data_IF_238324756606
#
_entry.id   IF_238324756606
#
_cell.length_a   1.000
_cell.length_b   1.000
_cell.length_c   1.000
_cell.angle_alpha   90.00
_cell.angle_beta   90.00
_cell.angle_gamma   90.00
#
_symmetry.space_group_name_H-M   'P 1'
#
loop_
_entity.id
_entity.type
_entity.pdbx_description
1 polymer ?
#
# COMPACT_ATOMS: atom_id res chain seq x y z
N UNK A 1 -11.51 -14.19 8.64
CA UNK A 1 -11.97 -14.65 9.91
C UNK A 1 -12.02 -16.26 9.43
N UNK A 2 -11.41 -17.30 9.99
CA UNK A 2 -11.51 -18.79 10.34
C UNK A 2 -11.74 -19.13 11.58
N UNK A 3 -12.41 -20.32 11.27
CA UNK A 3 -12.29 -20.98 12.61
C UNK A 3 -12.70 -22.51 12.30
N UNK A 4 -12.43 -23.58 13.47
CA UNK A 4 -12.08 -24.90 13.79
C UNK A 4 -13.54 -25.21 14.73
N UNK A 5 -14.35 -26.14 14.55
CA UNK A 5 -15.11 -26.62 15.20
C UNK A 5 -14.52 -27.66 16.43
N UNK A 6 -14.55 -27.77 17.16
CA UNK A 6 -13.88 -28.72 18.25
C UNK A 6 -15.10 -30.21 18.06
N UNK A 7 -14.82 -31.07 18.09
CA UNK A 7 -15.61 -32.41 18.42
C UNK A 7 -16.51 -32.60 19.15
N UNK A 8 -16.30 -31.85 20.39
CA UNK A 8 -17.11 -31.89 22.02
C UNK A 8 -17.99 -30.77 21.66
N UNK A 9 -17.80 -29.32 21.13
CA UNK A 9 -18.76 -28.39 20.98
C UNK A 9 -19.84 -28.49 21.19
N UNK A 10 -20.45 -27.57 22.00
CA UNK A 10 -22.18 -27.59 22.11
C UNK A 10 -22.24 -26.14 21.91
N UNK A 11 -23.92 -25.94 21.46
CA UNK A 11 -24.35 -23.73 21.76
C UNK A 11 -24.51 -23.70 23.47
N UNK A 12 -23.42 -22.54 23.23
CA UNK A 12 -23.28 -22.38 24.64
C UNK A 12 -21.81 -22.03 24.84
N UNK A 13 -20.81 -23.46 24.99
CA UNK A 13 -19.60 -23.34 25.03
C UNK A 13 -18.64 -22.17 24.36
N UNK A 14 -17.64 -21.83 25.11
CA UNK A 14 -16.75 -20.76 24.70
C UNK A 14 -15.84 -21.13 23.48
N UNK A 15 -14.87 -19.82 23.29
CA UNK A 15 -14.51 -19.76 21.98
C UNK A 15 -12.86 -19.43 22.51
N UNK A 16 -12.02 -20.25 21.81
CA UNK A 16 -10.71 -19.56 21.69
C UNK A 16 -10.22 -18.98 20.51
N UNK A 17 -10.18 -17.47 21.03
CA UNK A 17 -9.68 -16.29 19.82
C UNK A 17 -8.49 -15.82 19.53
N UNK A 18 -7.87 -15.98 18.52
CA UNK A 18 -6.31 -15.01 18.01
C UNK A 18 -7.04 -13.97 17.33
N UNK A 19 -6.34 -12.61 17.17
CA UNK A 19 -6.67 -11.67 17.25
C UNK A 19 -5.33 -11.13 16.05
N UNK A 20 -5.58 -10.90 14.79
CA UNK A 20 -4.41 -10.06 14.34
C UNK A 20 -5.01 -8.80 13.09
N UNK A 21 -4.26 -8.12 12.40
CA UNK A 21 -4.79 -7.30 11.82
C UNK A 21 -3.79 -7.37 10.12
N UNK A 22 -4.69 -7.48 9.02
CA UNK A 22 -4.08 -7.45 7.71
C UNK A 22 -3.63 -6.28 6.90
N UNK A 23 -3.37 -5.17 7.47
CA UNK A 23 -2.78 -3.89 6.80
C UNK A 23 -1.57 -3.76 7.13
N UNK A 24 -0.52 -2.80 6.19
CA UNK A 24 0.68 -2.12 7.00
C UNK A 24 0.98 -0.92 6.65
N UNK A 25 1.25 -0.01 6.87
CA UNK A 25 1.34 1.36 7.01
C UNK A 25 1.94 1.18 5.25
N UNK A 26 1.27 2.13 4.35
CA UNK A 26 1.49 2.19 2.80
C UNK A 26 1.37 3.18 2.26
N UNK A 27 2.12 4.01 1.21
CA UNK A 27 1.28 4.68 0.01
C UNK A 27 0.60 3.61 -1.08
N UNK A 28 -0.76 4.57 -1.31
CA UNK A 28 -1.85 4.01 -1.53
C UNK A 28 -2.15 5.40 -2.78
N UNK A 29 -2.85 4.48 -4.07
CA UNK A 29 -2.86 5.07 -5.55
C UNK A 29 -4.05 5.70 -4.92
N UNK A 30 -3.85 7.30 -5.12
CA UNK A 30 -5.09 7.90 -5.33
C UNK A 30 -5.85 7.64 -6.15
N UNK A 31 -7.41 7.91 -6.58
CA UNK A 31 -8.46 7.68 -7.21
C UNK A 31 -8.05 8.51 -9.23
N UNK A 32 -7.98 9.42 -8.84
CA UNK A 32 -7.37 10.58 -9.31
C UNK A 32 -5.31 10.90 -9.08
N UNK A 33 -4.94 9.77 -10.10
CA UNK A 33 -3.76 9.37 -9.83
C UNK A 33 -2.27 10.31 -10.79
N UNK A 34 -2.72 10.72 -12.21
CA UNK A 34 -2.26 11.03 -13.10
C UNK A 34 -1.85 12.26 -12.83
N UNK A 35 -0.31 12.14 -12.75
CA UNK A 35 0.17 13.18 -12.35
C UNK A 35 1.66 13.95 -13.66
N UNK A 36 2.02 14.92 -14.28
CA UNK A 36 3.12 14.95 -15.14
C UNK A 36 3.44 16.13 -14.96
N UNK A 37 4.72 16.52 -14.80
CA UNK A 37 5.77 17.55 -14.24
C UNK A 37 7.05 17.01 -15.28
N UNK A 38 7.48 17.62 -15.44
CA UNK A 38 9.15 18.08 -15.78
C UNK A 38 9.43 16.76 -16.96
N UNK A 39 8.09 16.32 -17.44
CA UNK A 39 8.38 14.93 -18.57
C UNK A 39 8.52 14.44 -17.89
N UNK A 40 8.49 13.90 -16.83
CA UNK A 40 7.70 12.46 -16.04
C UNK A 40 6.73 12.59 -15.41
N UNK A 41 5.60 11.19 -16.03
CA UNK A 41 4.69 10.56 -15.46
C UNK A 41 4.41 10.05 -14.04
N UNK A 42 3.64 10.62 -13.37
CA UNK A 42 4.02 10.16 -11.75
C UNK A 42 2.69 9.47 -11.67
N UNK A 43 2.33 8.75 -10.23
CA UNK A 43 1.64 8.43 -9.66
C UNK A 43 1.24 9.10 -8.11
N UNK A 44 0.58 10.21 -8.39
CA UNK A 44 -0.08 10.63 -7.07
C UNK A 44 -0.34 9.28 -5.56
N UNK A 45 -0.21 9.36 -4.54
CA UNK A 45 -0.52 8.49 -3.82
C UNK A 45 -0.84 9.31 -2.60
N UNK A 46 -1.22 8.47 -1.77
CA UNK A 46 -2.01 9.26 -0.12
C UNK A 46 -1.25 8.14 0.68
N UNK A 47 -0.64 8.29 2.00
CA UNK A 47 -0.65 7.68 2.64
C UNK A 47 -1.14 7.51 3.86
N UNK A 48 -0.89 5.91 4.04
CA UNK A 48 -2.19 5.11 4.94
C UNK A 48 -1.17 4.63 6.34
N UNK A 49 -1.68 4.97 7.36
CA UNK A 49 -1.64 4.94 8.31
C UNK A 49 -0.24 5.63 9.01
N UNK A 50 0.91 5.17 9.86
CA UNK A 50 1.61 5.93 10.53
C UNK A 50 3.20 5.36 10.10
N UNK A 51 3.18 5.50 8.96
CA UNK A 51 4.78 4.99 8.12
C UNK A 51 5.85 5.60 8.53
N UNK A 52 7.06 5.50 8.41
CA UNK A 52 8.45 6.03 8.20
C UNK A 52 8.57 6.31 6.72
N UNK A 53 7.82 7.59 6.46
CA UNK A 53 7.85 7.88 5.18
C UNK A 53 9.46 8.06 4.55
N UNK A 54 10.20 8.58 4.72
CA UNK A 54 11.10 8.56 4.67
C UNK A 54 12.62 7.30 3.84
N UNK A 55 11.38 6.01 4.77
CA UNK A 55 12.26 4.93 4.64
C UNK A 55 11.79 4.35 2.78
N UNK A 56 10.88 4.81 2.54
CA UNK A 56 10.10 4.68 1.04
C UNK A 56 10.80 5.33 -0.13
N UNK A 57 11.46 6.51 0.26
CA UNK A 57 12.15 6.79 -0.65
C UNK A 57 14.00 5.89 -1.03
N UNK A 58 13.81 5.98 -2.34
CA UNK A 58 15.23 5.58 -3.31
C UNK A 58 14.88 3.98 -3.02
N UNK A 59 13.68 3.30 -2.99
CA UNK A 59 13.12 1.98 -3.01
C UNK A 59 12.92 1.85 -4.69
N UNK A 60 13.04 0.64 -5.16
CA UNK A 60 12.38 -0.31 -6.47
C UNK A 60 11.00 -0.81 -5.86
N UNK A 61 9.51 0.23 -6.37
CA UNK A 61 8.58 -0.56 -5.75
C UNK A 61 7.72 -1.02 -6.55
N UNK A 62 6.96 -2.49 -6.47
CA UNK A 62 6.05 -2.70 -7.35
C UNK A 62 4.65 -2.03 -7.08
N UNK A 63 3.66 -2.64 -7.58
CA UNK A 63 2.64 -2.12 -6.95
C UNK A 63 1.37 -3.22 -6.50
N UNK A 64 0.29 -3.26 -6.02
CA UNK A 64 -0.42 -4.60 -5.37
C UNK A 64 -1.68 -3.78 -5.16
N UNK A 65 -2.96 -4.77 -5.35
CA UNK A 65 -4.40 -4.03 -4.49
C UNK A 65 -5.15 -5.05 -5.73
N UNK A 66 -6.67 -4.49 -5.80
CA UNK A 66 -7.68 -4.82 -6.35
C UNK A 66 -7.93 -3.93 -7.35
N UNK A 67 -8.68 -4.15 -8.66
CA UNK A 67 -9.61 -3.74 -9.13
C UNK A 67 -10.69 -4.22 -9.44
N UNK A 68 -11.80 -3.36 -9.83
CA UNK A 68 -13.40 -3.59 -10.63
C UNK A 68 -12.63 -3.44 -11.90
N UNK A 69 -13.29 -4.60 -12.14
CA UNK A 69 -13.97 -4.75 -13.87
C UNK A 69 -15.59 -4.74 -14.40
N UNK A 70 -15.75 -3.67 -15.45
CA UNK A 70 -16.57 -4.08 -15.88
C UNK A 70 -16.99 -5.10 -16.97
N UNK A 71 -17.59 -5.86 -16.89
CA UNK A 71 -17.61 -7.61 -17.42
C UNK A 71 -18.88 -6.76 -18.86
N UNK A 72 -18.70 -8.08 -20.03
CA UNK A 72 -19.84 -7.62 -20.99
C UNK A 72 -21.40 -7.64 -20.83
N UNK A 73 -21.56 -8.23 -19.84
CA UNK A 73 -22.84 -8.39 -19.35
C UNK A 73 -23.45 -7.41 -18.35
N UNK A 74 -22.53 -5.87 -18.28
CA UNK A 74 -22.90 -5.09 -17.35
C UNK A 74 -22.56 -5.18 -16.04
N UNK A 75 -22.21 -6.63 -15.91
CA UNK A 75 -22.03 -7.11 -14.12
C UNK A 75 -20.44 -6.25 -13.83
N UNK A 76 -20.06 -6.28 -12.79
CA UNK A 76 -19.08 -5.58 -11.71
C UNK A 76 -18.12 -7.36 -11.46
N UNK A 77 -16.82 -7.61 -11.71
CA UNK A 77 -15.43 -8.50 -11.37
C UNK A 77 -14.43 -7.85 -11.05
N UNK A 78 -14.23 -8.48 -9.77
CA UNK A 78 -13.31 -7.93 -8.87
C UNK A 78 -12.35 -9.11 -8.78
N UNK A 79 -10.75 -8.37 -9.33
CA UNK A 79 -9.92 -9.36 -9.58
C UNK A 79 -8.57 -8.54 -8.50
N UNK A 80 -7.58 -9.41 -8.46
CA UNK A 80 -6.28 -9.17 -7.58
C UNK A 80 -5.43 -9.02 -8.42
N UNK A 81 -4.21 -7.77 -8.42
CA UNK A 81 -3.23 -7.29 -9.31
C UNK A 81 -1.81 -7.37 -7.93
N UNK A 82 -0.69 -7.99 -8.53
CA UNK A 82 0.43 -8.18 -8.54
C UNK A 82 1.08 -7.64 -9.55
N UNK A 83 1.90 -6.80 -9.17
CA UNK A 83 3.17 -6.42 -10.09
C UNK A 83 3.91 -6.57 -9.37
N UNK A 84 4.92 -7.37 -9.71
CA UNK A 84 6.35 -7.86 -8.76
C UNK A 84 7.63 -7.16 -9.54
N UNK A 85 7.43 -6.34 -10.13
CA UNK A 85 8.47 -5.53 -10.86
C UNK A 85 8.50 -4.26 -10.45
N UNK A 86 9.86 -3.52 -10.73
CA UNK A 86 10.05 -2.13 -9.98
C UNK A 86 9.58 -1.64 -10.97
N UNK A 87 8.20 -0.70 -11.07
CA UNK A 87 7.59 0.01 -11.88
C UNK A 87 7.67 1.57 -11.25
N UNK A 88 7.93 1.45 -9.91
CA UNK A 88 7.78 2.94 -9.62
C UNK A 88 8.65 3.39 -8.64
N UNK A 89 9.09 4.78 -8.27
CA UNK A 89 10.00 4.84 -7.54
C UNK A 89 9.56 6.72 -7.07
N UNK A 90 9.90 6.47 -5.57
CA UNK A 90 9.88 8.03 -4.74
C UNK A 90 11.67 8.36 -4.89
N UNK A 91 11.95 9.12 -5.26
CA UNK A 91 13.33 9.50 -5.87
C UNK A 91 13.84 10.50 -4.72
N UNK A 92 15.10 10.35 -3.93
CA UNK A 92 15.44 11.71 -2.91
C UNK A 92 16.38 12.82 -3.77
N UNK A 93 16.11 13.84 -3.54
CA UNK A 93 16.29 15.11 -4.26
C UNK A 93 18.18 15.19 -3.52
N UNK A 94 19.22 14.91 -4.76
CA UNK A 94 20.23 15.04 -4.06
C UNK A 94 21.00 16.41 -3.77
N UNK A 95 22.05 15.12 -2.92
CA UNK A 95 22.36 16.26 -1.45
C UNK A 95 23.17 17.60 -1.94
N UNK A 96 23.59 17.97 -2.99
CA UNK A 96 24.19 19.41 -3.49
C UNK A 96 23.37 20.22 -3.78
N UNK A 97 21.64 19.63 -3.54
CA UNK A 97 20.65 20.77 -4.08
C UNK A 97 20.02 21.03 -2.68
N UNK A 98 20.67 20.88 -1.42
CA UNK A 98 20.15 20.71 -0.30
C UNK A 98 21.03 21.37 0.21
N UNK A 99 20.25 22.17 1.75
CA UNK A 99 20.97 22.53 2.44
C UNK A 99 21.07 22.35 3.53
N UNK A 100 22.08 22.53 4.23
CA UNK A 100 22.43 21.58 6.02
C UNK A 100 21.32 21.24 6.50
N UNK A 101 19.66 22.62 6.87
CA UNK A 101 18.93 22.50 7.27
C UNK A 101 18.05 21.09 6.78
N UNK A 102 17.92 21.26 5.85
CA UNK A 102 16.96 20.28 4.96
C UNK A 102 17.41 18.95 5.14
N UNK A 103 18.82 18.94 5.41
CA UNK A 103 19.31 17.43 5.68
C UNK A 103 18.80 17.08 6.67
N UNK A 104 18.77 18.18 7.58
CA UNK A 104 18.38 17.93 9.35
C UNK A 104 17.05 17.12 9.08
N UNK A 105 15.78 17.15 8.23
CA UNK A 105 14.60 16.94 8.19
C UNK A 105 14.70 15.08 8.52
N UNK A 106 16.17 14.49 7.82
CA UNK A 106 15.83 12.74 7.67
C UNK A 106 16.43 12.39 8.79
N UNK A 107 17.07 13.10 9.58
CA UNK A 107 17.26 12.29 11.13
C UNK A 107 16.40 11.53 11.98
N UNK A 108 16.52 10.48 12.23
CA UNK A 108 16.07 10.03 13.33
C UNK A 108 16.13 10.27 14.71
#
# INVERSE_FOLDING_TARGET
VAFTVGGKYKPGNGFTIIGGHTDSPNLKVKPRSKKEQHGCMQLGVECYGGGLWHTWFDRDLGLSGRVLLRKDDGGIKQELVKIDQPVARVSTLCIHLQSAEERKGFTV
#
